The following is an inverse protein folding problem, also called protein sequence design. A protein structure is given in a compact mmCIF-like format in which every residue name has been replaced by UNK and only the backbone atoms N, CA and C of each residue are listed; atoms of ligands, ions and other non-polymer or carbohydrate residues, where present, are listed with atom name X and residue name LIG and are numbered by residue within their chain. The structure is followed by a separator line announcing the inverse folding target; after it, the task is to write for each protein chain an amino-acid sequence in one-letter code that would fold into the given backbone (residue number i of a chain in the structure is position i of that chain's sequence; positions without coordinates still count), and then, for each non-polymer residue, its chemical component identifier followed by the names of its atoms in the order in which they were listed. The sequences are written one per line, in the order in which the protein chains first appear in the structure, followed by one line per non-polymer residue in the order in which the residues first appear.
data_IF_545360903216
#
_entry.id   IF_545360903216
#
_cell.length_a   1.000
_cell.length_b   1.000
_cell.length_c   1.000
_cell.angle_alpha   90.00
_cell.angle_beta   90.00
_cell.angle_gamma   90.00
#
_symmetry.space_group_name_H-M   'P 1'
#
loop_
_entity.id
_entity.type
_entity.pdbx_description
1 polymer ?
#
# COMPACT_ATOMS: atom_id res chain seq x y z
N UNK A 1 32.46 -19.26 3.69
CA UNK A 1 31.78 -18.05 3.96
C UNK A 1 32.64 -16.73 3.24
N UNK A 2 33.93 -16.73 2.61
CA UNK A 2 34.01 -15.85 2.22
C UNK A 2 33.98 -15.53 1.07
N UNK A 3 33.89 -16.77 0.17
CA UNK A 3 32.98 -16.57 -0.92
C UNK A 3 31.77 -16.28 -1.79
N UNK A 4 31.11 -15.39 -0.93
CA UNK A 4 29.92 -14.87 -0.97
C UNK A 4 30.01 -13.15 -0.94
N UNK A 5 31.08 -12.57 -0.36
CA UNK A 5 31.13 -11.14 -0.05
C UNK A 5 31.44 -10.36 -0.92
N UNK A 6 32.42 -10.72 -1.79
CA UNK A 6 33.03 -9.56 -2.51
C UNK A 6 32.86 -10.02 -4.29
N UNK A 7 32.53 -11.12 -4.41
CA UNK A 7 32.41 -11.44 -6.12
C UNK A 7 30.41 -11.83 -6.25
N UNK A 8 29.39 -11.81 -5.35
CA UNK A 8 28.11 -12.55 -5.80
C UNK A 8 28.23 -11.71 -7.21
N UNK A 9 27.50 -10.12 -6.83
CA UNK A 9 26.83 -9.56 -7.31
C UNK A 9 27.72 -9.89 -8.69
N UNK A 10 29.02 -9.61 -8.86
CA UNK A 10 29.74 -9.21 -10.33
C UNK A 10 29.76 -11.05 -10.75
N UNK A 11 29.45 -11.97 -9.96
CA UNK A 11 29.19 -13.24 -10.40
C UNK A 11 27.81 -13.56 -11.13
N UNK A 12 27.13 -12.56 -11.24
CA UNK A 12 25.21 -12.89 -11.59
C UNK A 12 25.25 -12.06 -12.96
N UNK A 13 26.12 -11.80 -13.84
CA UNK A 13 26.18 -11.51 -15.11
C UNK A 13 25.27 -9.80 -15.05
N UNK A 14 25.11 -9.64 -16.43
CA UNK A 14 24.32 -8.71 -16.84
C UNK A 14 23.01 -8.37 -16.12
N UNK A 15 22.17 -9.31 -16.02
CA UNK A 15 20.79 -9.69 -15.53
C UNK A 15 20.69 -9.26 -14.26
N UNK A 16 21.93 -8.96 -13.60
CA UNK A 16 21.94 -8.78 -11.99
C UNK A 16 21.37 -7.41 -11.42
N UNK A 17 22.26 -6.46 -12.45
CA UNK A 17 21.84 -5.06 -12.48
C UNK A 17 20.46 -4.64 -12.35
N UNK A 18 19.43 -5.33 -13.27
CA UNK A 18 18.12 -4.71 -13.74
C UNK A 18 17.44 -4.88 -12.29
N UNK A 19 17.67 -6.50 -11.17
CA UNK A 19 17.61 -7.19 -10.44
C UNK A 19 17.82 -6.35 -9.30
N UNK A 20 18.61 -6.02 -8.85
CA UNK A 20 19.50 -4.97 -7.58
C UNK A 20 18.54 -3.87 -8.04
N UNK A 21 17.88 -3.06 -9.37
CA UNK A 21 17.00 -1.88 -9.52
C UNK A 21 15.84 -1.99 -8.84
N UNK A 22 15.47 -3.03 -8.76
CA UNK A 22 14.10 -3.83 -8.95
C UNK A 22 13.57 -3.80 -6.75
N UNK A 23 14.70 -4.49 -6.69
CA UNK A 23 15.39 -4.65 -4.83
C UNK A 23 15.16 -3.55 -4.53
N UNK A 24 15.86 -2.55 -4.78
CA UNK A 24 15.96 -0.53 -4.43
C UNK A 24 14.79 -0.29 -4.14
N UNK A 25 14.42 -0.76 -5.95
CA UNK A 25 12.85 0.42 -6.04
C UNK A 25 11.91 0.09 -4.82
N UNK A 26 11.87 -1.70 -4.41
CA UNK A 26 10.81 -2.07 -4.06
C UNK A 26 11.12 -1.94 -2.62
N UNK A 27 12.30 -1.92 -2.35
CA UNK A 27 12.60 -1.42 -0.74
C UNK A 27 12.23 0.27 -0.38
N UNK A 28 12.47 1.27 -1.17
CA UNK A 28 11.79 2.87 -1.00
C UNK A 28 10.59 2.65 -1.11
N UNK A 29 9.99 2.13 -1.83
CA UNK A 29 8.47 1.75 -2.20
C UNK A 29 7.63 1.54 -0.84
N UNK A 30 8.78 0.43 -0.16
CA UNK A 30 8.04 -0.46 0.95
C UNK A 30 7.94 0.70 2.38
N UNK A 31 9.32 0.76 2.58
CA UNK A 31 9.73 2.26 3.65
C UNK A 31 8.31 3.70 3.21
N UNK A 32 8.86 4.01 2.66
CA UNK A 32 7.55 5.15 1.98
C UNK A 32 6.19 4.88 2.66
N UNK A 33 5.93 3.81 2.17
CA UNK A 33 4.11 2.79 2.36
C UNK A 33 3.88 2.99 3.85
N UNK A 34 5.01 2.62 4.85
CA UNK A 34 5.30 1.75 5.80
C UNK A 34 4.90 2.80 6.28
N UNK A 35 5.94 4.23 6.32
CA UNK A 35 5.41 5.51 7.27
C UNK A 35 4.14 6.00 6.85
N UNK A 36 3.51 6.40 5.57
CA UNK A 36 2.77 7.12 5.32
C UNK A 36 1.08 5.78 6.15
N UNK A 37 1.45 4.64 5.89
CA UNK A 37 0.21 3.82 6.21
C UNK A 37 0.37 3.87 8.31
N UNK A 38 1.16 3.84 8.92
CA UNK A 38 1.85 4.46 10.21
C UNK A 38 1.20 5.30 10.64
N UNK A 39 1.05 6.89 10.22
CA UNK A 39 0.58 8.24 10.53
C UNK A 39 -0.62 8.28 10.01
N UNK A 40 -1.87 7.13 9.02
CA UNK A 40 -2.63 6.70 8.80
C UNK A 40 -3.66 6.42 9.73
N UNK A 41 -2.88 5.84 10.84
CA UNK A 41 -3.46 4.82 12.03
C UNK A 41 -3.64 5.28 13.33
N UNK A 42 -2.87 6.76 13.46
CA UNK A 42 -2.48 7.22 14.69
C UNK A 42 -4.13 8.19 15.14
N UNK A 43 -4.55 8.41 14.42
CA UNK A 43 -5.93 9.10 14.50
C UNK A 43 -7.33 9.15 14.65
N UNK A 44 -7.51 8.40 14.42
CA UNK A 44 -9.24 7.67 13.64
C UNK A 44 -10.43 7.91 14.52
N UNK A 45 -9.93 6.98 15.88
CA UNK A 45 -10.81 7.37 17.02
C UNK A 45 -10.73 8.57 17.64
N UNK A 46 -9.80 9.21 18.22
CA UNK A 46 -9.63 10.69 18.65
C UNK A 46 -10.22 11.49 17.72
N UNK A 47 -10.35 11.07 16.62
CA UNK A 47 -10.64 12.65 15.62
C UNK A 47 -12.20 12.35 15.76
N UNK A 48 -12.42 10.94 15.70
CA UNK A 48 -14.38 10.75 15.30
C UNK A 48 -14.43 11.48 16.90
N UNK A 49 -13.74 10.88 17.73
CA UNK A 49 -14.48 11.71 18.95
C UNK A 49 -14.56 12.72 19.47
N UNK A 50 -13.39 13.63 18.76
CA UNK A 50 -13.27 15.20 18.68
C UNK A 50 -14.28 15.52 17.92
N UNK A 51 -15.29 14.98 16.28
CA UNK A 51 -15.85 15.49 15.64
C UNK A 51 -17.33 15.41 16.23
N UNK A 52 -17.65 14.18 16.71
CA UNK A 52 -18.67 14.19 17.78
C UNK A 52 -19.18 14.96 18.88
N UNK A 53 -18.26 15.19 19.68
CA UNK A 53 -17.87 16.41 20.83
C UNK A 53 -18.01 17.61 19.81
N UNK A 54 -17.57 18.05 19.66
CA UNK A 54 -17.95 19.38 18.28
C UNK A 54 -19.26 19.60 17.55
N UNK A 55 -19.81 18.13 17.20
CA UNK A 55 -21.33 18.15 16.76
C UNK A 55 -22.40 18.34 18.02
N UNK A 56 -22.04 17.77 19.22
CA UNK A 56 -22.50 17.59 19.91
C UNK A 56 -23.12 18.99 20.56
N UNK A 57 -22.31 19.81 20.49
CA UNK A 57 -21.95 21.14 21.12
C UNK A 57 -22.40 22.17 20.09
N UNK A 58 -23.49 21.64 18.62
CA UNK A 58 -23.62 22.41 17.78
C UNK A 58 -22.79 23.42 16.94
N UNK A 59 -21.56 22.88 17.15
CA UNK A 59 -20.29 23.60 16.46
C UNK A 59 -19.66 23.02 15.07
N UNK A 60 -20.54 22.42 14.18
CA UNK A 60 -20.65 22.58 13.12
C UNK A 60 -19.61 22.94 12.03
N UNK A 61 -19.29 24.34 12.48
CA UNK A 61 -17.98 24.74 11.44
C UNK A 61 -16.77 24.43 12.10
N UNK A 62 -16.84 24.22 13.23
CA UNK A 62 -15.22 23.79 13.75
C UNK A 62 -15.79 22.58 13.55
N UNK A 63 -15.88 21.36 13.67
CA UNK A 63 -16.42 20.42 12.91
C UNK A 63 -15.44 20.23 11.18
N UNK A 64 -15.67 20.94 11.01
CA UNK A 64 -15.48 20.78 9.03
C UNK A 64 -14.10 21.50 8.98
N UNK A 65 -13.77 22.55 10.09
CA UNK A 65 -12.60 23.18 10.08
C UNK A 65 -11.40 21.79 10.51
N UNK A 66 -11.76 21.55 12.19
CA UNK A 66 -10.86 20.30 12.06
C UNK A 66 -10.61 19.15 10.78
N UNK A 67 -11.24 18.73 10.11
CA UNK A 67 -11.53 17.74 8.71
C UNK A 67 -11.08 18.07 7.88
N UNK A 68 -10.83 19.81 7.42
CA UNK A 68 -9.94 20.25 7.05
C UNK A 68 -8.20 20.51 7.34
N UNK A 69 -8.38 20.76 8.12
CA UNK A 69 -7.04 20.94 8.99
C UNK A 69 -6.27 19.56 9.63
N UNK A 70 -6.99 18.06 9.56
CA UNK A 70 -6.59 17.06 9.47
C UNK A 70 -6.22 16.42 8.34
N UNK A 71 -5.05 16.31 7.95
CA UNK A 71 -4.60 14.95 6.38
C UNK A 71 -4.85 14.07 6.90
N UNK A 72 -5.79 13.42 6.08
CA UNK A 72 -5.90 11.88 5.55
C UNK A 72 -7.27 11.06 5.12
N UNK A 73 -7.53 10.19 4.72
CA UNK A 73 -8.53 9.90 3.87
C UNK A 73 -9.68 9.70 4.87
N UNK A 74 -9.65 9.55 6.08
CA UNK A 74 -10.63 9.80 6.50
C UNK A 74 -11.40 10.63 7.21
N UNK A 75 -10.54 12.13 7.23
CA UNK A 75 -11.08 12.93 7.66
C UNK A 75 -11.79 13.86 6.31
N UNK A 76 -11.42 13.30 4.86
CA UNK A 76 -12.81 14.00 3.71
C UNK A 76 -13.57 13.12 4.18
N UNK A 77 -13.64 11.87 4.33
CA UNK A 77 -15.05 10.85 4.76
C UNK A 77 -15.88 11.60 5.59
N UNK A 78 -15.34 11.77 6.77
CA UNK A 78 -16.16 12.81 7.64
C UNK A 78 -16.64 14.53 7.25
N UNK A 79 -15.71 14.61 6.59
CA UNK A 79 -16.20 16.24 5.98
C UNK A 79 -17.26 16.07 5.20
N UNK A 80 -17.47 14.82 4.04
CA UNK A 80 -18.42 14.32 3.54
C UNK A 80 -19.81 14.17 4.53
N UNK A 81 -19.91 13.35 5.55
CA UNK A 81 -20.74 13.24 6.04
C UNK A 81 -21.39 14.48 6.99
N UNK A 82 -20.54 15.51 7.43
CA UNK A 82 -20.96 16.53 7.80
C UNK A 82 -21.30 17.92 7.39
N UNK A 83 -20.93 17.63 5.97
CA UNK A 83 -21.89 18.53 5.01
C UNK A 83 -22.97 18.29 4.28
N UNK A 84 -23.57 17.35 4.87
CA UNK A 84 -24.86 16.63 4.37
C UNK A 84 -25.65 16.33 5.86
N UNK A 85 -25.01 17.05 6.62
CA UNK A 85 -25.90 16.97 8.26
C UNK A 85 -27.35 17.95 7.89
N UNK A 86 -28.38 17.09 8.24
CA UNK A 86 -29.77 17.62 8.13
C UNK A 86 -30.70 17.37 6.70
N UNK A 87 -29.57 16.16 6.09
CA UNK A 87 -30.29 15.81 5.23
C UNK A 87 -31.52 14.14 5.71
N UNK A 88 -31.69 13.52 4.47
CA UNK A 88 -31.94 12.21 4.93
C UNK A 88 -31.05 10.97 5.11
N UNK A 89 -31.00 9.95 5.75
CA UNK A 89 -30.46 8.96 6.03
C UNK A 89 -29.75 8.01 5.26
N UNK A 90 -30.44 8.00 3.83
CA UNK A 90 -29.65 7.67 2.85
C UNK A 90 -29.19 8.62 2.04
N UNK A 91 -29.00 9.99 1.76
CA UNK A 91 -28.13 11.21 1.35
C UNK A 91 -26.99 11.09 2.40
N UNK A 92 -27.19 11.34 3.43
CA UNK A 92 -26.00 10.94 4.31
C UNK A 92 -25.43 9.63 4.05
N UNK A 93 -25.58 8.61 3.95
CA UNK A 93 -24.83 7.29 3.79
C UNK A 93 -24.42 7.46 2.32
N UNK A 94 -24.70 7.63 1.67
CA UNK A 94 -24.38 7.57 -0.34
C UNK A 94 -23.34 8.69 -0.11
N UNK A 95 -23.51 9.82 0.28
CA UNK A 95 -22.16 10.66 0.89
C UNK A 95 -21.06 10.13 1.02
N UNK A 96 -21.00 9.78 2.09
CA UNK A 96 -19.79 8.73 2.84
C UNK A 96 -19.29 7.87 2.02
N UNK A 97 -20.09 6.94 1.37
CA UNK A 97 -20.07 5.83 0.39
C UNK A 97 -19.23 6.76 -0.87
N UNK A 98 -19.57 7.09 -1.37
CA UNK A 98 -19.36 8.48 -2.51
C UNK A 98 -18.00 8.77 -2.35
N UNK A 99 -17.19 9.27 -1.32
CA UNK A 99 -16.36 10.02 -0.72
C UNK A 99 -15.47 8.62 -0.11
N UNK A 100 -15.75 7.86 0.38
CA UNK A 100 -14.90 6.36 0.56
C UNK A 100 -14.51 5.60 -0.71
N UNK A 101 -15.41 5.94 -1.91
CA UNK A 101 -14.87 5.55 -3.56
C UNK A 101 -13.43 6.12 -3.95
N UNK A 102 -14.13 7.06 -3.33
CA UNK A 102 -12.59 7.85 -4.06
C UNK A 102 -11.31 8.04 -3.29
N UNK A 103 -11.42 7.85 -1.98
CA UNK A 103 -10.66 8.10 -0.96
C UNK A 103 -9.62 6.63 -0.49
N UNK A 104 -10.27 5.26 -0.51
CA UNK A 104 -9.94 4.00 -0.42
C UNK A 104 -8.88 3.48 -1.18
N UNK A 105 -9.23 3.55 -2.26
CA UNK A 105 -7.90 2.98 -3.59
C UNK A 105 -6.60 4.25 -3.30
N UNK A 106 -6.59 5.39 -2.79
CA UNK A 106 -5.64 6.12 -2.42
C UNK A 106 -4.71 5.36 -1.27
N UNK A 107 -5.26 4.91 -0.19
CA UNK A 107 -4.08 3.54 0.25
C UNK A 107 -3.51 2.75 -0.05
N UNK A 108 -4.06 2.17 -1.13
CA UNK A 108 -3.80 0.95 -1.95
C UNK A 108 -2.48 1.28 -3.28
N UNK A 109 -2.93 2.87 -3.14
CA UNK A 109 -1.66 3.08 -4.08
C UNK A 109 -0.08 3.02 -3.90
N UNK A 110 0.61 2.62 -5.29
CA UNK A 110 1.57 2.06 -4.77
C UNK A 110 2.01 0.51 -3.99
N UNK A 111 1.30 -0.12 -3.49
CA UNK A 111 1.21 -1.24 -2.76
C UNK A 111 0.81 -2.44 -4.33
N UNK A 112 0.12 -1.83 -5.28
CA UNK A 112 -0.17 -2.91 -6.32
C UNK A 112 1.46 -2.86 -6.89
N UNK A 113 2.19 -1.71 -7.20
CA UNK A 113 3.59 -1.85 -7.48
C UNK A 113 4.49 -2.56 -6.94
N UNK A 114 4.31 -2.31 -5.57
CA UNK A 114 5.45 -4.16 -4.96
C UNK A 114 4.92 -5.24 -5.14
N UNK A 115 4.14 -5.07 -5.60
CA UNK A 115 3.31 -7.01 -6.57
C UNK A 115 3.63 -7.36 -7.54
N UNK A 116 3.82 -6.14 -7.95
CA UNK A 116 4.43 -6.16 -9.97
C UNK A 116 5.73 -6.78 -9.91
N UNK A 117 6.52 -5.36 -8.98
CA UNK A 117 7.78 -5.85 -8.88
C UNK A 117 8.11 -7.50 -8.24
N UNK A 118 7.93 -7.84 -7.34
CA UNK A 118 7.45 -8.73 -6.84
C UNK A 118 7.31 -10.30 -7.78
N UNK A 119 6.38 -10.27 -8.86
CA UNK A 119 6.10 -10.94 -9.58
C UNK A 119 6.94 -10.53 -11.06
N UNK A 120 8.02 -10.09 -11.13
CA UNK A 120 8.99 -9.37 -12.59
C UNK A 120 10.15 -9.75 -12.01
N UNK A 121 10.50 -10.10 -10.84
CA UNK A 121 11.97 -10.21 -10.04
C UNK A 121 12.26 -11.78 -10.32
N UNK A 122 11.63 -12.74 -10.13
CA UNK A 122 11.64 -14.39 -10.75
C UNK A 122 11.87 -14.46 -12.19
N UNK A 123 10.66 -13.72 -12.89
CA UNK A 123 11.05 -13.78 -14.32
C UNK A 123 12.03 -13.29 -14.80
N UNK A 124 12.71 -12.14 -14.26
CA UNK A 124 13.41 -11.63 -14.53
C UNK A 124 15.19 -12.83 -14.01
N UNK A 125 15.05 -13.38 -13.20
CA UNK A 125 16.08 -14.70 -12.55
C UNK A 125 16.03 -15.45 -14.04
N UNK A 126 14.95 -16.14 -14.50
CA UNK A 126 14.67 -16.82 -14.61
C UNK A 126 14.92 -16.29 -16.35
N UNK A 127 15.44 -14.99 -16.63
CA UNK A 127 15.41 -14.62 -18.27
C UNK A 127 16.81 -14.77 -17.99
N UNK A 128 17.92 -14.32 -16.73
CA UNK A 128 19.26 -14.78 -16.79
C UNK A 128 19.80 -15.75 -17.03
N UNK A 129 18.97 -16.64 -16.49
CA UNK A 129 19.48 -18.60 -16.97
C UNK A 129 19.31 -18.74 -18.36
N UNK A 130 18.54 -18.57 -18.98
CA UNK A 130 18.12 -18.73 -20.20
C UNK A 130 19.55 -17.64 -21.42
N UNK A 131 20.02 -16.99 -20.82
CA UNK A 131 20.60 -15.55 -21.48
C UNK A 131 22.28 -16.35 -21.31
N UNK A 132 22.57 -17.05 -19.90
CA UNK A 132 23.38 -17.34 -19.36
C UNK A 132 23.75 -19.01 -19.80
N UNK A 133 22.69 -19.85 -20.56
CA UNK A 133 22.65 -20.77 -20.99
C UNK A 133 22.97 -20.69 -22.87
N UNK A 134 22.39 -19.57 -22.89
CA UNK A 134 22.72 -19.72 -24.98
C UNK A 134 24.25 -19.16 -24.52
N UNK A 135 24.81 -17.90 -23.83
CA UNK A 135 26.19 -17.84 -23.86
C UNK A 135 26.83 -19.32 -23.33
N UNK A 136 26.84 -20.17 -22.81
CA UNK A 136 27.29 -21.76 -22.60
C UNK A 136 27.33 -22.17 -23.91
N UNK A 137 26.52 -22.17 -24.84
CA UNK A 137 26.37 -22.63 -25.84
C UNK A 137 27.31 -22.37 -26.78
N UNK A 138 26.98 -21.29 -27.23
CA UNK A 138 27.72 -20.22 -28.05
C UNK A 138 29.55 -19.94 -28.20
N UNK A 139 29.84 -20.33 -26.95
CA UNK A 139 31.17 -20.27 -26.17
C UNK A 139 31.85 -21.88 -26.15
N UNK A 140 31.03 -22.68 -26.00
CA UNK A 140 31.68 -24.07 -25.96
C UNK A 140 31.80 -24.91 -27.48
N UNK A 141 31.11 -23.97 -28.38
CA UNK A 141 31.44 -24.34 -30.05
C UNK A 141 32.49 -23.36 -30.32
N UNK A 142 32.92 -22.38 -29.25
CA UNK A 142 33.93 -21.59 -29.70
C UNK A 142 35.58 -22.10 -29.30
N UNK A 143 35.71 -22.17 -27.84
CA UNK A 143 36.43 -22.53 -27.29
C UNK A 143 37.24 -24.52 -27.16
N UNK A 144 36.42 -24.83 -27.91
CA UNK A 144 37.11 -26.36 -27.96
C UNK A 144 36.49 -27.13 -26.38
N UNK A 145 35.64 -26.70 -25.57
CA UNK A 145 34.90 -27.47 -24.34
C UNK A 145 36.22 -27.25 -23.17
N UNK A 146 36.38 -25.84 -22.78
CA UNK A 146 37.08 -25.72 -21.88
C UNK A 146 36.17 -25.63 -20.62
N UNK A 147 35.84 -26.36 -19.91
CA UNK A 147 34.99 -26.96 -19.12
C UNK A 147 34.84 -26.08 -17.71
N UNK A 148 35.95 -24.77 -18.06
CA UNK A 148 36.27 -23.86 -16.88
C UNK A 148 34.77 -22.97 -16.95
N UNK A 149 35.05 -22.25 -18.01
CA UNK A 149 33.89 -21.08 -18.38
C UNK A 149 32.71 -21.36 -18.70
N UNK A 150 32.17 -23.15 -18.85
CA UNK A 150 31.28 -23.53 -18.76
C UNK A 150 31.22 -23.42 -17.52
N UNK A 151 31.68 -24.12 -16.54
CA UNK A 151 31.23 -23.80 -15.00
C UNK A 151 30.73 -22.29 -14.38
N UNK A 152 31.60 -21.76 -14.92
CA UNK A 152 31.50 -20.27 -14.73
C UNK A 152 29.85 -19.81 -15.04
N UNK A 153 29.40 -20.07 -16.04
CA UNK A 153 28.12 -19.39 -16.88
C UNK A 153 27.36 -19.81 -15.94
N UNK A 154 27.28 -21.41 -15.96
CA UNK A 154 26.24 -22.03 -14.99
C UNK A 154 25.99 -21.70 -13.67
N UNK A 155 27.13 -21.20 -12.88
CA UNK A 155 27.29 -20.85 -11.74
C UNK A 155 26.32 -19.41 -12.03
N UNK A 156 27.07 -18.51 -12.47
CA UNK A 156 26.26 -17.31 -13.01
C UNK A 156 24.28 -17.48 -13.34
N UNK A 157 23.75 -18.30 -14.07
CA UNK A 157 22.79 -19.02 -14.33
C UNK A 157 21.70 -18.91 -12.88
N UNK A 158 22.73 -19.97 -12.23
CA UNK A 158 22.34 -20.40 -11.06
C UNK A 158 21.54 -19.11 -9.55
N UNK A 159 22.80 -18.24 -9.45
CA UNK A 159 22.78 -17.24 -8.73
C UNK A 159 21.85 -16.45 -9.17
N UNK A 160 21.56 -15.52 -10.33
CA UNK A 160 20.55 -14.68 -10.68
C UNK A 160 19.10 -15.69 -10.86
N UNK A 161 19.43 -17.02 -11.08
CA UNK A 161 18.31 -17.24 -10.84
C UNK A 161 17.13 -17.04 -9.00
N UNK A 162 18.56 -17.66 -8.00
CA UNK A 162 18.16 -17.34 -6.68
C UNK A 162 18.13 -16.55 -6.31
N UNK A 163 19.15 -15.12 -7.06
CA UNK A 163 18.50 -13.86 -6.10
C UNK A 163 17.09 -13.41 -6.88
N UNK A 164 16.65 -13.28 -8.10
CA UNK A 164 15.38 -13.36 -8.44
C UNK A 164 13.87 -13.75 -7.59
N UNK A 165 14.60 -15.12 -7.28
CA UNK A 165 13.56 -15.78 -5.92
C UNK A 165 13.67 -14.92 -4.92
N UNK A 166 14.89 -14.64 -4.17
CA UNK A 166 14.80 -14.35 -2.85
C UNK A 166 14.16 -12.93 -3.06
N UNK A 167 14.49 -11.98 -4.24
CA UNK A 167 13.82 -10.69 -4.27
C UNK A 167 12.25 -10.67 -4.34
N UNK A 168 11.37 -11.82 -4.77
CA UNK A 168 9.93 -12.29 -5.08
C UNK A 168 9.82 -12.23 -4.23
N UNK A 169 10.24 -13.17 -2.99
CA UNK A 169 9.74 -13.81 -1.50
C UNK A 169 9.63 -12.65 -0.93
N UNK A 170 11.28 -11.64 -0.66
CA UNK A 170 10.98 -10.24 0.07
C UNK A 170 10.12 -9.56 -0.17
N UNK A 171 9.75 -9.30 -1.22
CA UNK A 171 8.71 -8.16 -2.13
C UNK A 171 7.49 -8.75 -1.99
N UNK A 172 7.27 -10.50 -1.93
CA UNK A 172 5.97 -10.43 -1.56
C UNK A 172 5.30 -10.63 -0.24
N UNK A 173 6.28 -10.59 0.81
CA UNK A 173 6.38 -11.03 2.09
C UNK A 173 5.80 -8.86 2.87
N UNK A 174 6.44 -7.83 2.14
CA UNK A 174 6.11 -6.79 1.91
C UNK A 174 5.00 -5.86 1.41
N UNK A 175 4.42 -6.90 1.08
CA UNK A 175 3.35 -6.95 -0.36
C UNK A 175 2.35 -7.07 1.27
N UNK A 176 1.83 -8.38 1.43
CA UNK A 176 1.40 -8.55 2.36
C UNK A 176 0.99 -8.06 3.59
N UNK A 177 2.08 -7.76 4.31
CA UNK A 177 2.44 -7.11 5.08
C UNK A 177 1.71 -5.70 4.99
N UNK A 178 1.74 -4.80 4.57
CA UNK A 178 0.91 -3.54 3.90
C UNK A 178 0.02 -3.60 3.56
N UNK A 179 -0.43 -4.46 2.69
CA UNK A 179 -1.94 -5.09 2.20
C UNK A 179 -3.32 -5.33 3.73
N UNK A 180 -2.44 -6.17 4.29
CA UNK A 180 -3.26 -6.32 5.81
C UNK A 180 -3.48 -5.35 6.63
N UNK A 181 -2.37 -3.94 6.36
CA UNK A 181 -2.59 -2.99 7.37
C UNK A 181 -3.69 -2.02 6.66
N UNK A 182 -3.55 -1.98 4.59
CA UNK A 182 -4.88 -1.47 4.38
C UNK A 182 -5.82 -1.80 4.53
N UNK A 183 -5.99 -2.77 4.63
CA UNK A 183 -7.68 -3.44 5.04
C UNK A 183 -7.84 -2.89 6.69
N UNK A 184 -6.99 -3.13 7.78
CA UNK A 184 -7.46 -3.07 8.39
C UNK A 184 -8.07 -0.95 8.68
N UNK A 185 -6.85 -0.12 8.18
CA UNK A 185 -7.74 0.88 7.85
C UNK A 185 -8.36 0.67 7.64
N UNK A 186 -9.02 0.44 6.02
CA UNK A 186 -10.83 0.80 5.69
C UNK A 186 -11.66 -0.04 6.56
N UNK A 187 -11.49 -0.79 7.01
CA UNK A 187 -11.92 -1.58 8.02
C UNK A 187 -13.26 -0.38 9.37
N UNK A 188 -11.27 0.23 9.71
CA UNK A 188 -11.90 1.07 10.79
C UNK A 188 -12.62 2.56 10.26
N UNK A 189 -12.47 2.56 8.90
CA UNK A 189 -13.33 3.77 7.84
C UNK A 189 -14.78 4.00 8.01
N UNK A 190 -14.72 2.01 7.81
CA UNK A 190 -16.09 1.78 7.37
C UNK A 190 -17.39 1.93 8.65
N UNK A 191 -16.64 1.24 9.93
CA UNK A 191 -16.96 1.57 11.03
C UNK A 191 -17.43 2.66 11.51
N UNK A 192 -16.40 3.89 11.02
CA UNK A 192 -16.39 5.23 11.49
C UNK A 192 -17.84 6.16 10.70
N UNK A 193 -17.63 5.19 9.48
CA UNK A 193 -18.25 6.22 8.82
C UNK A 193 -19.88 5.51 8.92
N UNK A 194 -20.09 4.23 9.38
CA UNK A 194 -21.53 4.11 9.88
C UNK A 194 -21.91 4.91 11.34
N UNK A 195 -21.10 4.54 12.36
CA UNK A 195 -21.16 5.44 14.15
C UNK A 195 -21.05 6.71 13.62
N UNK A 196 -20.75 7.58 12.75
CA UNK A 196 -21.15 9.00 12.46
C UNK A 196 -21.98 9.44 11.69
N UNK A 197 -22.87 8.06 10.45
CA UNK A 197 -23.81 8.06 9.89
C UNK A 197 -25.29 8.25 11.04
N UNK A 198 -25.00 7.07 12.11
CA UNK A 198 -25.93 6.97 12.90
C UNK A 198 -26.27 7.99 14.44
N UNK A 199 -24.87 8.59 14.31
CA UNK A 199 -24.41 9.56 15.29
C UNK A 199 -25.61 11.17 14.72
N UNK A 200 -25.27 11.48 13.22
CA UNK A 200 -25.86 12.26 13.09
C UNK A 200 -27.30 12.19 13.16
N UNK A 201 -27.98 11.20 12.51
CA UNK A 201 -29.65 11.33 12.58
C UNK A 201 -30.12 11.54 13.65
N UNK A 202 -29.27 10.18 15.02
CA UNK A 202 -30.09 10.86 16.44
C UNK A 202 -29.73 12.00 16.64
N UNK A 203 -28.94 12.89 15.99
CA UNK A 203 -29.03 14.65 16.84
C UNK A 203 -29.74 15.12 15.53
N UNK A 204 -30.29 15.24 14.44
CA UNK A 204 -31.14 15.67 13.79
C UNK A 204 -32.76 15.34 13.96
N UNK A 205 -32.91 14.36 14.61
CA UNK A 205 -34.14 13.70 15.55
C UNK A 205 -34.12 14.15 16.65
N UNK A 206 -33.19 14.42 17.39
CA UNK A 206 -33.44 15.06 18.53
C UNK A 206 -33.70 16.56 18.34
N UNK A 207 -33.00 17.16 17.33
CA UNK A 207 -33.39 18.91 17.26
C UNK A 207 -34.33 18.84 16.90
N UNK A 208 -35.19 18.00 15.71
CA UNK A 208 -36.74 18.40 15.45
C UNK A 208 -37.35 18.07 16.36
N UNK A 209 -37.43 16.97 17.30
CA UNK A 209 -38.55 17.12 18.45
C UNK A 209 -38.31 17.95 19.31
N UNK A 210 -37.30 18.60 19.32
CA UNK A 210 -37.14 20.11 20.50
C UNK A 210 -37.87 21.31 19.95
N UNK A 211 -38.03 21.50 18.18
CA UNK A 211 -38.63 22.04 17.69
C UNK A 211 -39.93 22.23 17.77
N UNK A 212 -40.38 20.95 17.92
CA UNK A 212 -41.85 20.86 17.96
C UNK A 212 -42.44 20.70 19.44
N UNK A 213 -41.62 20.49 20.18
CA UNK A 213 -41.95 21.07 21.71
C UNK A 213 -42.17 22.41 22.00
N UNK A 214 -41.62 23.31 21.26
CA UNK A 214 -41.10 24.54 21.42
C UNK A 214 -42.22 25.51 20.85
N UNK A 215 -43.05 24.94 19.76
CA UNK A 215 -44.22 25.56 19.09
C UNK A 215 -45.32 24.85 19.70
#
# INVERSE_FOLDING_TARGET
MEYLQNNFISQGGFVMYPLLFISLLGFVLFVERSLFLHKGQIGTQDFLSGIKNLVRKKRLVEALTLCEDTPGPMARIMKSALLNYGESRETIRSAIQSAAIVEIPTLERRIGTIAALARVAPLLGFLGTLVAAFQALYLFESFNGDSSVLSRLLAEALITSASGLAISVMGMLAYHFLFGRVRALVHDFEWAGHDINEFLIMQSDAEASKREDAE
#
